data_IF_803256265729
#
_entry.id   IF_803256265729
#
_cell.length_a   1.000
_cell.length_b   1.000
_cell.length_c   1.000
_cell.angle_alpha   90.00
_cell.angle_beta   90.00
_cell.angle_gamma   90.00
#
_symmetry.space_group_name_H-M   'P 1'
#
loop_
_entity.id
_entity.type
_entity.pdbx_description
1 polymer ?
#
# COMPACT_ATOMS: atom_id res chain seq x y z
N UNK A 1 -18.31 0.13 -14.78
CA UNK A 1 -18.48 -0.92 -13.87
C UNK A 1 -18.47 -1.98 -14.64
N UNK A 2 -17.72 -2.60 -14.32
CA UNK A 2 -17.23 -3.99 -15.14
C UNK A 2 -18.70 -5.21 -15.89
N UNK A 3 -18.97 -6.24 -16.79
CA UNK A 3 -19.80 -6.16 -16.83
C UNK A 3 -19.33 -8.06 -17.13
N UNK A 4 -20.70 -8.62 -17.73
CA UNK A 4 -20.40 -10.03 -17.90
C UNK A 4 -19.56 -10.19 -19.12
N UNK A 5 -19.52 -8.91 -20.26
CA UNK A 5 -18.84 -9.49 -21.50
C UNK A 5 -17.15 -8.99 -21.26
N UNK A 6 -16.93 -8.33 -20.30
CA UNK A 6 -15.56 -7.92 -19.73
C UNK A 6 -14.45 -9.16 -19.96
N UNK A 7 -13.58 -9.08 -20.45
CA UNK A 7 -12.26 -10.62 -20.02
C UNK A 7 -12.50 -10.53 -18.63
N UNK A 8 -12.19 -11.54 -18.49
CA UNK A 8 -11.42 -12.07 -16.78
C UNK A 8 -9.93 -12.12 -16.69
N UNK A 9 -9.62 -11.58 -15.79
CA UNK A 9 -8.48 -11.13 -15.39
C UNK A 9 -8.10 -12.30 -14.03
N UNK A 10 -6.99 -12.74 -13.52
CA UNK A 10 -6.62 -12.93 -12.77
C UNK A 10 -6.31 -12.58 -11.47
N UNK A 11 -6.84 -12.29 -9.91
CA UNK A 11 -6.18 -11.72 -8.84
C UNK A 11 -4.93 -11.88 -8.51
N UNK A 12 -3.98 -11.37 -9.60
CA UNK A 12 -2.54 -11.53 -9.36
C UNK A 12 -1.61 -9.96 -9.55
N UNK A 13 -0.58 -9.83 -9.57
CA UNK A 13 -0.03 -8.46 -8.78
C UNK A 13 0.23 -8.12 -9.99
N UNK A 14 0.94 -8.09 -11.00
CA UNK A 14 0.55 -7.80 -12.88
C UNK A 14 -0.76 -7.19 -13.41
N UNK A 15 -2.03 -8.29 -12.79
CA UNK A 15 -3.35 -7.63 -13.39
C UNK A 15 -4.04 -6.32 -12.23
N UNK A 16 -3.48 -6.32 -10.99
CA UNK A 16 -3.83 -5.66 -10.34
C UNK A 16 -2.71 -4.26 -10.49
N UNK A 17 -1.22 -4.06 -10.84
CA UNK A 17 -0.76 -3.16 -11.12
C UNK A 17 -1.26 -2.24 -12.57
N UNK A 18 -1.87 -2.82 -13.29
CA UNK A 18 -2.28 -2.62 -14.80
C UNK A 18 -3.78 -2.26 -14.28
N UNK A 19 -4.37 -2.74 -13.00
CA UNK A 19 -5.84 -2.04 -13.29
C UNK A 19 -6.93 -3.05 -13.72
N UNK A 20 -6.78 -3.69 -14.59
CA UNK A 20 -6.92 -4.69 -15.04
C UNK A 20 -8.06 -5.81 -14.19
N UNK A 21 -7.67 -5.94 -12.96
CA UNK A 21 -8.47 -6.54 -12.01
C UNK A 21 -9.45 -5.59 -11.10
N UNK A 22 -10.59 -5.68 -11.24
CA UNK A 22 -11.11 -4.20 -10.58
C UNK A 22 -11.33 -4.43 -9.23
N UNK A 23 -10.87 -5.52 -8.31
CA UNK A 23 -11.48 -5.67 -7.51
C UNK A 23 -10.09 -5.38 -6.22
N UNK A 24 -9.40 -5.01 -7.03
CA UNK A 24 -8.39 -4.83 -6.23
C UNK A 24 -8.35 -3.47 -5.05
N UNK A 25 -7.67 -3.17 -4.10
CA UNK A 25 -7.57 -1.40 -3.12
C UNK A 25 -6.18 -1.76 -2.50
N UNK A 26 -6.06 -0.39 -2.00
CA UNK A 26 -5.11 -0.06 -0.93
C UNK A 26 -5.79 -0.94 0.59
N UNK A 27 -4.87 -1.14 1.08
CA UNK A 27 -5.03 -1.28 2.89
C UNK A 27 -4.38 0.61 3.24
N UNK A 28 -5.78 0.79 3.79
CA UNK A 28 -5.39 2.39 3.90
C UNK A 28 -5.02 2.32 5.78
N UNK A 29 -3.88 2.66 6.09
CA UNK A 29 -3.65 3.20 7.60
C UNK A 29 -4.14 4.64 8.07
N UNK A 30 -4.47 4.72 9.66
CA UNK A 30 -5.34 5.98 9.39
C UNK A 30 -4.42 6.35 11.07
N UNK A 31 -3.87 7.67 10.97
CA UNK A 31 -3.20 8.21 12.23
C UNK A 31 -3.78 9.01 12.75
N UNK A 32 -3.97 9.11 13.83
CA UNK A 32 -4.92 10.74 14.36
C UNK A 32 -3.46 10.93 14.31
N UNK A 33 -3.45 12.70 13.59
CA UNK A 33 -2.65 13.40 13.74
C UNK A 33 -2.92 14.81 14.58
N UNK A 34 -2.52 15.45 15.18
CA UNK A 34 -2.67 16.60 15.86
C UNK A 34 -2.26 17.40 14.88
N UNK A 35 -2.86 18.80 13.86
CA UNK A 35 -2.71 19.22 13.21
C UNK A 35 -1.19 20.16 13.72
N UNK A 36 -0.12 20.72 12.70
CA UNK A 36 0.92 21.33 13.13
C UNK A 36 1.68 20.58 14.65
N UNK A 37 1.58 19.60 14.82
CA UNK A 37 2.62 18.75 15.60
C UNK A 37 3.39 17.35 14.38
N UNK A 38 4.38 17.55 15.23
CA UNK A 38 5.18 16.57 14.85
C UNK A 38 4.46 15.40 14.92
N UNK A 39 5.03 14.31 14.56
CA UNK A 39 4.12 12.73 14.31
C UNK A 39 5.29 12.14 15.83
N UNK A 40 4.25 11.55 17.10
CA UNK A 40 5.47 10.51 17.61
C UNK A 40 6.52 10.13 16.82
N UNK A 41 7.67 9.88 17.72
CA UNK A 41 8.99 9.20 17.07
C UNK A 41 9.05 8.04 16.92
N UNK A 42 8.09 7.23 17.70
CA UNK A 42 7.95 5.53 17.67
C UNK A 42 6.67 5.53 16.64
N UNK A 43 5.98 6.36 16.37
CA UNK A 43 5.13 6.24 15.49
C UNK A 43 5.81 6.00 13.82
N UNK A 44 6.27 7.30 13.72
CA UNK A 44 7.07 7.86 13.08
C UNK A 44 8.42 6.26 12.23
N UNK A 45 9.12 6.13 12.93
CA UNK A 45 9.75 4.72 12.58
C UNK A 45 9.31 3.65 12.60
N UNK A 46 8.15 3.65 12.59
CA UNK A 46 6.91 2.17 12.68
C UNK A 46 6.92 2.22 11.02
N UNK A 47 6.34 3.81 11.09
CA UNK A 47 5.65 4.11 9.37
C UNK A 47 6.73 4.03 8.21
N UNK A 48 7.91 4.43 8.85
CA UNK A 48 9.07 3.40 7.72
C UNK A 48 9.27 2.50 7.64
N UNK A 49 9.25 1.75 8.51
CA UNK A 49 9.64 0.53 8.53
C UNK A 49 8.14 -0.08 7.59
N UNK A 50 7.40 -0.24 7.80
CA UNK A 50 5.73 -0.14 7.02
C UNK A 50 6.02 -0.36 5.61
N UNK A 51 6.89 0.69 5.05
CA UNK A 51 7.09 1.02 3.83
C UNK A 51 8.96 0.33 3.30
N UNK A 52 9.94 -0.48 4.29
CA UNK A 52 11.01 -0.52 3.86
C UNK A 52 10.38 -1.72 3.50
N UNK A 53 11.75 -2.42 2.88
CA UNK A 53 11.54 -3.39 2.21
C UNK A 53 11.43 -4.95 2.49
N UNK A 54 11.95 -4.93 3.92
CA UNK A 54 11.53 -6.26 5.26
C UNK A 54 9.96 -5.97 5.52
N UNK A 55 9.86 -4.57 5.86
CA UNK A 55 7.95 -4.41 6.28
C UNK A 55 7.54 -4.82 4.64
N UNK A 56 7.91 -4.52 3.69
CA UNK A 56 6.74 -5.03 2.26
C UNK A 56 7.36 -6.78 2.01
N UNK A 57 8.15 -7.23 2.56
CA UNK A 57 8.39 -8.96 2.91
C UNK A 57 7.57 -9.57 3.66
N UNK A 58 7.00 -8.75 5.06
CA UNK A 58 6.05 -9.72 5.60
C UNK A 58 4.93 -9.02 5.60
N UNK A 59 4.78 -8.43 4.39
CA UNK A 59 3.20 -8.20 3.75
C UNK A 59 2.81 -8.92 3.10
N UNK A 60 3.72 -9.33 1.95
CA UNK A 60 4.20 -10.11 1.15
C UNK A 60 3.89 -11.67 2.07
N UNK A 61 4.62 -12.36 2.92
CA UNK A 61 4.60 -13.45 3.63
C UNK A 61 2.88 -13.93 4.20
N UNK A 62 2.35 -12.64 3.97
CA UNK A 62 0.69 -12.94 4.75
C UNK A 62 -0.47 -12.57 4.04
N UNK A 63 -0.02 -12.98 2.58
CA UNK A 63 -0.59 -13.10 1.05
C UNK A 63 -1.03 -11.91 0.58
N UNK A 64 -0.28 -10.69 0.91
CA UNK A 64 -0.85 -9.63 0.31
C UNK A 64 0.13 -9.10 -0.54
N UNK A 65 -0.31 -8.07 -1.65
CA UNK A 65 0.38 -7.56 -2.77
C UNK A 65 1.47 -6.23 -2.44
N UNK A 66 2.66 -6.43 -2.52
CA UNK A 66 3.78 -5.52 -2.25
C UNK A 66 2.93 -4.30 -2.94
N UNK A 67 4.10 -3.16 -2.14
CA UNK A 67 3.51 -1.75 -2.94
C UNK A 67 4.89 -1.98 -3.41
N UNK A 68 4.67 -0.79 -5.07
CA UNK A 68 5.75 -0.41 -5.69
C UNK A 68 6.56 0.68 -5.38
N UNK A 69 7.92 0.69 -5.57
CA UNK A 69 8.70 1.85 -5.11
C UNK A 69 8.23 3.05 -5.14
N UNK A 70 7.64 3.51 -6.09
CA UNK A 70 6.97 4.58 -6.62
C UNK A 70 6.02 4.90 -5.66
N UNK A 71 4.81 3.79 -4.97
CA UNK A 71 4.17 4.65 -4.14
C UNK A 71 5.05 4.36 -2.60
N UNK A 72 5.62 3.56 -2.62
CA UNK A 72 6.38 3.51 -1.18
C UNK A 72 7.27 5.15 -1.22
N UNK A 73 8.06 5.47 -2.03
CA UNK A 73 8.24 6.92 -2.25
C UNK A 73 7.17 8.19 -1.78
N UNK A 74 6.33 8.04 -2.51
CA UNK A 74 4.93 8.71 -2.01
C UNK A 74 4.33 8.83 -0.74
N UNK A 75 4.26 7.24 -0.35
CA UNK A 75 4.18 7.89 1.40
C UNK A 75 4.93 7.96 2.15
N UNK A 76 6.53 7.67 1.91
CA UNK A 76 7.23 7.87 2.36
C UNK A 76 7.64 9.75 2.66
N UNK A 77 7.23 10.38 1.88
CA UNK A 77 7.15 11.73 2.03
C UNK A 77 6.26 12.41 3.10
N UNK A 78 4.97 11.90 3.48
CA UNK A 78 3.71 12.31 4.34
C UNK A 78 4.10 12.09 5.57
N UNK A 79 5.31 11.03 5.76
CA UNK A 79 5.42 10.65 7.35
C UNK A 79 7.55 12.04 7.68
N UNK A 80 8.08 11.82 6.37
CA UNK A 80 9.30 12.72 6.79
C UNK A 80 9.23 13.92 6.98
#
# INVERSE_FOLDING_TARGET
>A
AKDAKDKFHQPNYEQVLSGNYPLARFLNIYVNRVPNKEMDLLLREFAKYIFSYEGQQVVVKDGYLPLTAKVVKQERKKID
#
